data_IF_520469827599
#
_entry.id   IF_520469827599
#
_cell.length_a   1.000
_cell.length_b   1.000
_cell.length_c   1.000
_cell.angle_alpha   90.00
_cell.angle_beta   90.00
_cell.angle_gamma   90.00
#
_symmetry.space_group_name_H-M   'P 1'
#
loop_
_entity.id
_entity.type
_entity.pdbx_description
1 polymer ?
#
# COMPACT_ATOMS: atom_id res chain seq x y z
N UNK A 1 5.15 -10.40 6.85
CA UNK A 1 4.72 -8.94 5.78
C UNK A 1 3.09 -9.18 5.42
N UNK A 2 2.78 -7.83 5.12
CA UNK A 2 1.06 -7.55 4.70
C UNK A 2 1.92 -7.30 3.01
N UNK A 3 0.59 -8.44 2.90
CA UNK A 3 0.68 -8.25 0.91
C UNK A 3 0.15 -6.92 0.31
N UNK A 4 0.65 -7.21 -0.84
CA UNK A 4 0.54 -5.51 -1.71
C UNK A 4 -0.93 -5.11 -1.43
N UNK A 5 -1.70 -6.28 -1.83
CA UNK A 5 -2.80 -6.50 -1.66
C UNK A 5 -3.86 -5.85 0.08
N UNK A 6 -3.24 -5.82 0.60
CA UNK A 6 -3.87 -5.27 1.85
C UNK A 6 -3.47 -4.22 2.09
N UNK A 7 -2.07 -3.62 1.59
CA UNK A 7 -1.52 -2.03 1.28
C UNK A 7 -2.66 -1.06 0.89
N UNK A 8 -2.83 -2.06 -0.16
CA UNK A 8 -4.14 -0.68 -1.24
C UNK A 8 -5.44 -0.80 -0.43
N UNK A 9 -5.68 -1.99 -0.01
CA UNK A 9 -7.34 -1.71 1.03
C UNK A 9 -6.78 -0.86 2.30
N UNK A 10 -6.14 -0.90 3.32
CA UNK A 10 -5.56 -0.04 4.04
C UNK A 10 -5.36 1.26 3.73
N UNK A 11 -4.99 1.82 2.32
CA UNK A 11 -4.53 3.19 2.00
C UNK A 11 -6.46 3.49 1.36
N UNK A 12 -7.16 2.73 1.18
CA UNK A 12 -8.79 3.08 0.80
C UNK A 12 -8.86 2.25 -0.27
N UNK A 13 -8.07 1.26 -1.08
CA UNK A 13 -8.32 0.46 -2.27
C UNK A 13 -7.77 1.15 -3.51
N UNK A 14 -8.49 0.12 -4.70
CA UNK A 14 -8.05 1.12 -5.66
C UNK A 14 -8.32 2.14 -6.14
N UNK A 15 -9.18 3.11 -5.64
CA UNK A 15 -9.38 4.44 -6.33
C UNK A 15 -8.59 5.19 -5.35
N UNK A 16 -8.68 4.87 -4.18
CA UNK A 16 -7.67 6.18 -3.85
C UNK A 16 -6.56 6.04 -3.82
N UNK A 17 -5.92 4.75 -3.90
CA UNK A 17 -4.41 4.54 -4.14
C UNK A 17 -4.41 5.18 -6.10
N UNK A 18 -5.21 4.93 -6.71
CA UNK A 18 -5.13 6.10 -7.89
C UNK A 18 -4.75 7.06 -8.09
N UNK A 19 -5.60 7.99 -7.44
CA UNK A 19 -5.64 9.60 -6.76
C UNK A 19 -4.53 10.19 -6.17
N UNK A 20 -4.07 9.13 -5.14
CA UNK A 20 -2.96 9.22 -4.89
C UNK A 20 -1.19 9.09 -5.34
N UNK A 21 -1.54 8.09 -6.54
CA UNK A 21 -0.35 7.88 -7.62
C UNK A 21 -0.48 8.97 -8.62
N UNK A 22 -1.60 9.66 -8.58
CA UNK A 22 -1.67 10.58 -9.98
C UNK A 22 -1.35 9.81 -11.40
N UNK A 23 -1.71 10.05 -12.64
CA UNK A 23 -2.95 9.94 -13.47
C UNK A 23 -2.93 8.42 -13.70
N UNK A 24 -2.97 7.67 -12.82
CA UNK A 24 -3.00 6.05 -12.26
C UNK A 24 -4.03 5.57 -12.53
N UNK A 25 -5.13 5.03 -13.63
CA UNK A 25 -6.20 4.26 -13.66
C UNK A 25 -6.19 3.25 -12.21
N UNK A 26 -7.72 3.36 -11.58
CA UNK A 26 -8.02 2.58 -11.07
C UNK A 26 -7.51 0.47 -11.00
N UNK A 27 -7.55 0.41 -12.70
CA UNK A 27 -7.12 -0.75 -13.12
C UNK A 27 -5.86 -0.87 -13.26
N UNK A 28 -4.65 -0.27 -12.95
CA UNK A 28 -3.09 -0.60 -13.22
C UNK A 28 -3.00 -1.07 -11.80
N UNK A 29 -3.53 -0.71 -10.70
CA UNK A 29 -3.48 -0.26 -9.28
C UNK A 29 -3.55 -1.68 -8.90
N UNK A 30 -4.92 -2.16 -9.62
CA UNK A 30 -5.80 -3.75 -9.96
C UNK A 30 -4.25 -4.85 -9.61
N UNK A 31 -3.93 -4.54 -11.15
CA UNK A 31 -2.93 -4.94 -11.72
C UNK A 31 -2.05 -5.37 -10.88
N UNK A 32 -1.52 -4.64 -9.87
CA UNK A 32 -0.06 -4.55 -9.04
C UNK A 32 -0.48 -5.79 -7.66
N UNK A 33 -2.20 -5.77 -7.55
CA UNK A 33 -2.59 -7.03 -6.29
C UNK A 33 -1.65 -8.05 -7.07
N UNK A 34 -1.67 -8.26 -8.42
CA UNK A 34 -0.68 -9.52 -8.70
C UNK A 34 0.24 -9.62 -8.60
N UNK A 35 1.18 -8.60 -9.54
CA UNK A 35 2.22 -8.04 -10.00
C UNK A 35 2.99 -7.58 -8.75
N UNK A 36 2.68 -7.07 -8.02
CA UNK A 36 3.09 -6.49 -7.23
C UNK A 36 3.21 -4.90 -7.31
N UNK A 37 3.33 -3.92 -6.14
CA UNK A 37 3.35 -2.73 -6.78
C UNK A 37 4.64 -1.78 -7.18
N UNK A 38 5.01 -1.44 -8.08
CA UNK A 38 6.04 -1.02 -8.49
C UNK A 38 6.68 -0.25 -7.22
N UNK A 39 7.99 -0.19 -7.40
CA UNK A 39 8.92 0.23 -6.47
C UNK A 39 8.87 1.97 -6.40
N UNK A 40 8.65 2.73 -7.70
CA UNK A 40 8.40 4.03 -7.29
C UNK A 40 7.40 4.32 -6.18
N UNK A 41 6.54 3.83 -7.14
CA UNK A 41 4.95 4.24 -6.19
C UNK A 41 5.06 3.41 -4.77
N UNK A 42 5.90 2.88 -4.22
CA UNK A 42 5.76 2.26 -2.96
C UNK A 42 6.32 3.20 -2.14
N UNK A 43 7.64 4.36 -2.49
CA UNK A 43 8.48 5.18 -2.09
C UNK A 43 7.16 6.30 -1.78
N UNK A 44 6.58 6.73 -2.94
CA UNK A 44 5.25 7.55 -2.94
C UNK A 44 4.45 7.34 -1.74
N UNK A 45 3.67 6.21 -1.69
CA UNK A 45 2.62 5.81 -0.85
C UNK A 45 3.39 5.51 0.37
N UNK A 46 4.83 5.22 0.83
CA UNK A 46 5.35 5.20 1.88
C UNK A 46 5.90 6.18 2.54
N UNK A 47 5.61 7.53 1.95
CA UNK A 47 5.86 9.03 2.04
C UNK A 47 4.19 9.51 2.80
N UNK A 48 3.39 9.04 2.12
CA UNK A 48 1.91 8.99 2.62
C UNK A 48 1.26 8.55 3.21
N UNK A 49 1.80 7.19 3.37
CA UNK A 49 0.75 6.89 5.12
C UNK A 49 2.05 5.56 5.30
N UNK A 50 3.55 6.57 6.12
CA UNK A 50 4.39 5.43 6.37
C UNK A 50 3.55 4.14 7.39
N UNK A 51 3.04 4.39 8.42
CA UNK A 51 2.38 3.41 9.61
C UNK A 51 2.14 2.22 8.78
N UNK A 52 1.42 2.41 7.26
CA UNK A 52 0.89 1.30 6.76
C UNK A 52 2.33 0.03 6.12
N UNK A 53 3.01 0.61 6.11
CA UNK A 53 4.94 0.13 5.41
C UNK A 53 5.62 -0.28 6.81
N UNK A 54 5.68 0.56 8.07
CA UNK A 54 5.95 -0.27 9.12
C UNK A 54 5.72 -1.62 9.47
N UNK A 55 6.58 -2.32 9.45
CA UNK A 55 6.46 -3.60 9.90
C UNK A 55 6.80 -3.75 11.33
N UNK A 56 5.21 -3.90 12.05
CA UNK A 56 4.99 -3.84 13.42
C UNK A 56 5.63 -4.79 14.16
N UNK A 57 7.67 -4.34 14.79
CA UNK A 57 7.87 -4.78 15.41
C UNK A 57 7.96 -4.45 16.81
N UNK A 58 6.40 -4.91 17.32
CA UNK A 58 5.96 -4.86 18.34
C UNK A 58 4.71 -6.01 18.55
N UNK A 59 4.85 -7.24 18.65
CA UNK A 59 4.14 -8.09 19.71
C UNK A 59 4.61 -7.33 21.03
N UNK A 60 4.12 -6.39 21.68
CA UNK A 60 4.28 -6.33 22.68
C UNK A 60 3.60 -7.43 23.60
N UNK A 61 4.31 -8.42 23.69
CA UNK A 61 3.73 -9.29 25.10
C UNK A 61 3.30 -8.83 26.27
N UNK A 62 2.15 -8.81 26.76
CA UNK A 62 1.41 -8.02 28.35
C UNK A 62 0.70 -8.76 28.27
N UNK A 63 0.92 -9.34 30.04
CA UNK A 63 0.24 -10.35 30.38
C UNK A 63 -0.79 -11.59 30.12
#
# INVERSE_FOLDING_TARGET
MKNDSEIIDALGGNQVVAKICAPTMPEVVSGWRKRGIPRAWKQVLKCHRPDLFVVASNKEEVA
#
